data_IF_604614088469
#
_entry.id   IF_604614088469
#
_cell.length_a   1.000
_cell.length_b   1.000
_cell.length_c   1.000
_cell.angle_alpha   90.00
_cell.angle_beta   90.00
_cell.angle_gamma   90.00
#
_symmetry.space_group_name_H-M   'P 1'
#
loop_
_entity.id
_entity.type
_entity.pdbx_description
1 polymer ?
#
# COMPACT_ATOMS: atom_id res chain seq x y z
N UNK A 1 -13.24 4.22 7.12
CA UNK A 1 -14.07 2.91 6.91
C UNK A 1 -14.98 4.01 6.20
N UNK A 2 -15.70 4.60 6.21
CA UNK A 2 -17.20 4.80 5.43
C UNK A 2 -16.66 5.37 4.11
N UNK A 3 -15.22 5.58 3.15
CA UNK A 3 -15.05 6.21 2.23
C UNK A 3 -14.62 5.17 1.26
N UNK A 4 -14.87 3.87 1.45
CA UNK A 4 -14.71 2.86 0.29
C UNK A 4 -15.62 2.26 0.69
N UNK A 5 -17.27 2.05 1.36
CA UNK A 5 -17.96 1.47 1.34
C UNK A 5 -18.84 1.43 -0.08
N UNK A 6 -18.82 0.39 -0.77
CA UNK A 6 -19.64 0.26 -1.51
C UNK A 6 -19.17 0.72 -3.26
N UNK A 7 -17.55 0.67 -2.56
CA UNK A 7 -16.71 1.24 -3.85
C UNK A 7 -15.63 0.11 -4.67
N UNK A 8 -15.47 0.26 -5.63
CA UNK A 8 -14.21 -0.48 -6.09
C UNK A 8 -12.95 -0.52 -5.48
N UNK A 9 -12.19 -1.29 -5.47
CA UNK A 9 -10.70 -1.36 -4.50
C UNK A 9 -9.74 -1.96 -5.03
N UNK A 10 -8.98 -1.55 -5.52
CA UNK A 10 -7.89 -2.70 -5.96
C UNK A 10 -6.48 -2.49 -5.16
N UNK A 11 -5.78 -3.83 -4.09
CA UNK A 11 -4.99 -3.65 -3.37
C UNK A 11 -3.33 -4.49 -4.44
N UNK A 12 -2.63 -3.48 -4.61
CA UNK A 12 -1.34 -4.17 -5.34
C UNK A 12 -0.36 -4.68 -3.90
N UNK A 13 -0.04 -6.21 -3.57
CA UNK A 13 0.40 -6.71 -2.32
C UNK A 13 -0.87 -6.76 -1.52
N UNK A 14 -0.12 -7.72 -0.49
CA UNK A 14 -0.63 -8.70 0.61
C UNK A 14 -0.60 -7.41 1.70
N UNK A 15 -1.89 -6.64 2.38
CA UNK A 15 -2.14 -6.27 3.78
C UNK A 15 -2.92 -7.04 4.57
N UNK A 16 -3.00 -8.03 5.36
CA UNK A 16 -3.71 -9.12 5.79
C UNK A 16 -4.62 -7.99 6.98
N UNK A 17 -4.63 -6.73 7.44
CA UNK A 17 -5.04 -6.01 8.65
C UNK A 17 -6.20 -4.89 7.47
N UNK A 18 -5.87 -4.35 6.37
CA UNK A 18 -6.26 -3.90 5.30
C UNK A 18 -7.82 -3.89 5.13
N UNK A 19 -6.81 -5.75 4.05
CA UNK A 19 -8.15 -6.36 3.54
C UNK A 19 -9.12 -6.61 4.75
N UNK A 20 -8.91 -7.40 5.57
CA UNK A 20 -9.83 -7.83 6.40
C UNK A 20 -10.99 -6.54 6.71
N UNK A 21 -10.47 -5.60 6.88
CA UNK A 21 -11.50 -4.39 6.97
C UNK A 21 -11.92 -3.51 6.13
N UNK A 22 -11.75 -3.75 4.90
CA UNK A 22 -12.48 -3.75 3.53
C UNK A 22 -12.74 -4.26 2.67
N UNK A 23 -12.55 -5.44 2.52
CA UNK A 23 -13.37 -6.76 2.01
C UNK A 23 -14.87 -6.85 2.14
N UNK A 24 -15.72 -6.69 3.66
CA UNK A 24 -16.44 -6.50 4.17
C UNK A 24 -18.04 -5.42 3.71
N UNK A 25 -16.96 -4.48 3.05
CA UNK A 25 -17.86 -3.08 2.49
C UNK A 25 -17.76 -2.94 1.61
N UNK A 26 -16.63 -3.10 0.47
CA UNK A 26 -16.49 -2.23 -0.35
C UNK A 26 -16.05 -3.83 -2.02
N UNK A 27 -16.02 -3.66 -3.16
CA UNK A 27 -15.59 -4.65 -4.21
C UNK A 27 -14.51 -4.74 -4.55
N UNK A 28 -13.42 -5.29 -3.76
CA UNK A 28 -12.25 -5.83 -3.19
C UNK A 28 -11.47 -6.27 -4.57
N UNK A 29 -10.18 -6.08 -5.06
CA UNK A 29 -9.58 -6.98 -5.74
C UNK A 29 -7.98 -6.65 -5.30
N UNK A 30 -7.45 -7.88 -4.85
CA UNK A 30 -6.39 -8.13 -4.65
C UNK A 30 -5.13 -8.79 -5.54
N UNK A 31 -4.08 -7.99 -6.15
CA UNK A 31 -3.53 -8.43 -6.90
C UNK A 31 -2.13 -8.54 -6.64
N UNK A 32 -1.37 -9.83 -6.67
CA UNK A 32 -0.07 -10.05 -6.23
C UNK A 32 1.16 -10.67 -7.07
N UNK A 33 2.12 -11.08 -7.27
CA UNK A 33 3.04 -11.84 -8.00
C UNK A 33 2.99 -13.02 -7.72
N UNK A 34 2.81 -13.71 -6.43
CA UNK A 34 2.56 -14.86 -6.64
C UNK A 34 1.33 -15.33 -5.98
N UNK A 35 0.02 -15.35 -6.63
CA UNK A 35 -0.95 -14.98 -5.71
C UNK A 35 -1.81 -15.92 -5.04
N UNK A 36 -2.44 -15.54 -4.09
CA UNK A 36 -2.90 -16.67 -3.26
C UNK A 36 -4.53 -17.15 -3.88
N UNK A 37 -5.83 -18.23 -3.03
CA UNK A 37 -6.81 -18.24 -3.76
C UNK A 37 -7.61 -17.43 -3.35
N UNK A 38 -8.35 -16.53 -4.52
CA UNK A 38 -9.25 -15.79 -4.26
C UNK A 38 -8.42 -14.47 -5.46
N UNK A 39 -6.85 -14.67 -5.08
CA UNK A 39 -6.31 -12.65 -5.58
C UNK A 39 -6.33 -12.98 -7.68
N UNK A 40 -5.74 -12.05 -7.85
CA UNK A 40 -4.98 -11.82 -9.38
C UNK A 40 -4.11 -11.97 -9.81
N UNK A 41 -3.24 -12.25 -10.73
CA UNK A 41 -2.08 -12.51 -11.18
C UNK A 41 -1.95 -10.80 -11.16
N UNK A 42 -0.29 -10.63 -11.37
CA UNK A 42 0.13 -8.99 -11.10
C UNK A 42 -0.40 -8.24 -12.18
N UNK A 43 -0.55 -9.40 -13.78
CA UNK A 43 -0.67 -8.97 -15.06
C UNK A 43 -2.13 -8.49 -15.40
N UNK A 44 -3.18 -8.54 -13.97
CA UNK A 44 -4.55 -8.01 -13.97
C UNK A 44 -4.27 -6.30 -13.77
N UNK A 45 -3.05 -6.02 -13.34
CA UNK A 45 -3.15 -4.47 -13.23
C UNK A 45 -3.43 -3.54 -13.83
N UNK A 46 -3.54 -4.04 -15.37
CA UNK A 46 -3.83 -3.26 -16.49
C UNK A 46 -5.18 -3.41 -16.61
N UNK A 47 -6.11 -4.29 -15.88
CA UNK A 47 -7.34 -4.21 -16.34
C UNK A 47 -8.41 -3.67 -15.11
N UNK A 48 -7.60 -3.87 -13.98
CA UNK A 48 -8.30 -3.50 -12.45
C UNK A 48 -7.59 -2.09 -11.64
N UNK A 49 -6.69 -1.73 -11.97
CA UNK A 49 -6.40 -0.32 -11.63
C UNK A 49 -7.01 0.72 -12.36
N UNK A 50 -7.44 0.98 -13.54
CA UNK A 50 -8.03 2.00 -14.39
C UNK A 50 -9.33 1.83 -13.86
N UNK A 51 -9.93 0.99 -13.10
CA UNK A 51 -11.63 0.84 -13.07
C UNK A 51 -11.87 1.06 -11.37
N UNK A 52 -10.48 1.30 -10.67
CA UNK A 52 -10.56 1.24 -9.33
C UNK A 52 -10.99 2.50 -8.63
N UNK A 53 -11.82 3.16 -8.07
CA UNK A 53 -12.34 4.38 -7.02
C UNK A 53 -10.97 4.44 -6.05
N UNK A 54 -10.54 3.35 -5.05
CA UNK A 54 -9.64 3.38 -3.98
C UNK A 54 -8.29 2.66 -5.14
N UNK A 55 -6.81 2.96 -4.68
CA UNK A 55 -5.71 2.14 -5.07
C UNK A 55 -4.94 1.95 -3.63
N UNK A 56 -4.34 0.83 -2.96
CA UNK A 56 -3.45 0.32 -2.29
C UNK A 56 -2.40 0.22 -3.43
N UNK A 57 -1.29 0.32 -3.13
CA UNK A 57 -0.03 -0.06 -3.86
C UNK A 57 1.11 -0.17 -2.39
N UNK A 58 1.90 -1.35 -2.81
CA UNK A 58 2.76 -2.12 -1.99
C UNK A 58 4.20 -0.62 -2.41
N UNK A 59 4.67 -0.76 -1.18
CA UNK A 59 5.86 0.30 -1.27
C UNK A 59 7.15 -0.34 -1.80
N UNK A 60 6.48 -1.69 -1.92
CA UNK A 60 7.66 -2.72 -2.91
C UNK A 60 7.86 -2.74 -4.06
N UNK A 61 6.76 -1.74 -4.83
CA UNK A 61 7.02 -0.97 -5.96
C UNK A 61 7.75 -0.42 -6.36
N UNK A 62 8.66 0.52 -5.26
CA UNK A 62 9.82 1.05 -5.49
C UNK A 62 11.05 0.56 -6.06
N UNK A 63 11.38 -0.87 -5.53
CA UNK A 63 12.23 -1.30 -5.12
C UNK A 63 12.30 -1.93 -6.98
N UNK A 64 11.47 -2.86 -7.29
CA UNK A 64 10.71 -3.44 -8.28
C UNK A 64 10.84 -2.82 -9.38
N UNK A 65 10.83 -1.14 -9.22
CA UNK A 65 10.82 -0.39 -10.73
C UNK A 65 9.23 -0.67 -11.17
N UNK A 66 8.39 -1.15 -10.37
CA UNK A 66 6.74 -1.02 -10.96
C UNK A 66 6.59 0.35 -10.99
N UNK A 67 6.40 0.61 -9.74
CA UNK A 67 5.67 2.33 -9.08
C UNK A 67 4.98 3.22 -10.14
N UNK A 68 6.05 3.69 -11.40
CA UNK A 68 5.75 4.44 -12.19
C UNK A 68 4.22 4.12 -13.16
N UNK A 69 4.50 2.91 -13.45
CA UNK A 69 3.71 2.26 -14.38
C UNK A 69 1.66 2.10 -13.85
N UNK A 70 2.25 1.63 -12.15
CA UNK A 70 1.26 1.46 -11.30
C UNK A 70 -0.27 2.92 -11.12
N UNK A 71 1.54 3.70 -10.81
CA UNK A 71 0.57 5.34 -10.56
C UNK A 71 -0.02 5.85 -11.64
N UNK A 72 0.33 5.40 -12.81
CA UNK A 72 -0.43 5.90 -14.51
C UNK A 72 -1.53 5.37 -14.28
N UNK A 73 -2.02 3.84 -14.17
CA UNK A 73 -2.80 2.78 -14.39
C UNK A 73 -3.73 3.46 -13.34
N UNK A 74 -3.30 4.39 -11.95
CA UNK A 74 -4.42 4.68 -10.86
C UNK A 74 -4.77 6.13 -10.49
N UNK A 75 -4.32 6.96 -12.24
CA UNK A 75 -4.38 8.31 -11.99
C UNK A 75 -6.03 8.95 -12.38
N UNK A 76 -7.08 7.60 -12.26
CA UNK A 76 -8.21 7.99 -12.01
C UNK A 76 -9.16 7.70 -11.11
N UNK A 77 -8.07 6.96 -10.13
CA UNK A 77 -8.74 6.49 -8.80
C UNK A 77 -8.81 7.98 -7.27
N UNK A 78 -9.86 8.08 -6.95
CA UNK A 78 -10.17 9.11 -6.13
C UNK A 78 -9.09 9.24 -4.93
N UNK A 79 -8.26 8.70 -4.32
CA UNK A 79 -7.13 7.90 -3.61
C UNK A 79 -6.04 7.03 -4.20
N UNK A 80 -5.35 6.97 -4.21
CA UNK A 80 -3.99 6.41 -4.12
C UNK A 80 -3.36 6.17 -3.23
N UNK A 81 -2.54 5.17 -2.35
CA UNK A 81 -2.26 5.08 -1.20
C UNK A 81 -0.46 4.36 -1.48
N UNK A 82 0.12 4.79 -1.03
CA UNK A 82 1.51 3.57 -1.07
C UNK A 82 1.71 3.07 0.14
N UNK A 83 1.42 2.17 0.46
CA UNK A 83 1.41 1.26 2.17
C UNK A 83 2.72 0.12 2.28
N UNK A 84 3.27 0.49 3.12
CA UNK A 84 4.30 -0.31 3.82
C UNK A 84 5.55 0.38 4.95
N UNK A 85 5.95 -0.90 5.23
CA UNK A 85 7.45 -0.09 6.58
C UNK A 85 8.11 0.78 5.20
N UNK A 86 8.45 0.40 3.97
CA UNK A 86 9.60 1.04 3.45
C UNK A 86 9.13 1.57 2.29
N UNK A 87 7.80 2.78 2.72
CA UNK A 87 7.26 3.80 2.06
C UNK A 87 8.16 4.88 2.65
N UNK A 88 8.42 5.82 1.51
CA UNK A 88 9.16 6.81 2.39
C UNK A 88 7.91 8.04 2.20
N UNK A 89 8.34 8.64 3.11
CA UNK A 89 7.83 9.81 3.71
C UNK A 89 8.31 11.07 3.18
N UNK A 90 8.01 11.18 1.74
CA UNK A 90 8.37 12.40 1.22
C UNK A 90 7.74 12.32 0.21
N UNK A 91 7.03 13.74 0.31
CA UNK A 91 5.79 14.93 -0.61
C UNK A 91 6.12 14.85 -2.19
N UNK A 92 6.99 13.99 -2.64
CA UNK A 92 7.49 14.21 -3.92
C UNK A 92 6.13 13.38 -4.63
N UNK A 93 6.24 12.59 -4.07
CA UNK A 93 4.91 11.55 -4.62
C UNK A 93 3.28 12.21 -4.64
N UNK A 94 3.13 13.17 -4.12
CA UNK A 94 2.05 13.83 -4.57
C UNK A 94 1.95 14.64 -5.73
N UNK A 95 3.25 14.75 -6.23
CA UNK A 95 3.68 15.21 -7.52
C UNK A 95 3.18 14.42 -8.87
N UNK A 96 2.91 12.84 -7.97
CA UNK A 96 2.61 12.08 -9.23
C UNK A 96 1.33 11.24 -8.79
N UNK A 97 0.24 12.30 -8.32
CA UNK A 97 -1.04 11.77 -8.11
C UNK A 97 -1.13 10.56 -6.74
N UNK A 98 0.00 10.63 -5.57
CA UNK A 98 -0.44 9.97 -4.57
C UNK A 98 -1.29 10.86 -3.46
N UNK A 99 -2.24 10.57 -2.61
CA UNK A 99 -2.89 11.01 -2.07
C UNK A 99 -2.47 10.90 -0.22
N UNK A 100 -1.78 9.58 0.06
CA UNK A 100 -1.38 9.25 0.77
C UNK A 100 -0.32 8.41 1.25
N UNK A 101 0.73 8.66 2.09
CA UNK A 101 1.86 8.35 2.60
C UNK A 101 1.68 7.19 3.62
N UNK A 102 0.75 5.53 3.54
CA UNK A 102 1.14 5.37 4.93
C UNK A 102 2.26 4.02 5.39
N UNK A 103 3.22 4.49 6.23
CA UNK A 103 4.60 3.94 6.28
C UNK A 103 4.95 3.76 7.83
N UNK A 104 6.33 3.72 7.86
CA UNK A 104 6.66 3.29 9.18
C UNK A 104 7.82 4.06 9.62
N UNK A 105 7.91 4.83 11.09
CA UNK A 105 9.33 5.43 11.45
C UNK A 105 9.69 4.76 12.54
N UNK A 106 10.79 3.92 12.74
CA UNK A 106 11.50 3.18 13.91
C UNK A 106 11.64 4.09 14.82
N UNK A 107 11.60 4.15 15.95
CA UNK A 107 11.76 4.94 17.14
C UNK A 107 12.98 4.37 17.97
N UNK A 108 12.68 2.84 18.02
CA UNK A 108 13.98 2.16 18.76
C UNK A 108 14.86 1.50 17.19
N UNK A 109 15.87 2.45 16.59
CA UNK A 109 17.21 2.20 15.78
C UNK A 109 17.81 0.70 16.44
N UNK A 110 18.19 0.67 17.62
CA UNK A 110 19.01 -0.73 18.00
C UNK A 110 17.91 -2.17 17.47
N UNK A 111 17.04 -1.68 18.16
CA UNK A 111 15.73 -3.01 18.16
C UNK A 111 15.51 -2.90 16.81
N UNK A 112 14.92 -2.14 15.73
CA UNK A 112 15.26 -1.91 14.31
C UNK A 112 15.74 -2.76 13.85
N UNK A 113 17.41 -2.43 13.77
CA UNK A 113 18.76 -3.55 13.49
C UNK A 113 18.61 -4.75 14.05
N UNK A 114 18.26 -5.46 14.94
CA UNK A 114 18.46 -6.74 15.83
C UNK A 114 17.22 -7.59 14.86
N UNK A 115 15.95 -6.55 14.36
CA UNK A 115 14.79 -7.45 13.71
C UNK A 115 15.52 -7.12 12.22
N UNK A 116 15.81 -6.72 11.69
CA UNK A 116 16.48 -6.85 10.55
C UNK A 116 17.59 -7.83 10.32
N UNK A 117 18.14 -7.95 11.21
CA UNK A 117 19.73 -9.25 10.96
C UNK A 117 19.02 -10.57 11.60
N UNK A 118 17.70 -10.67 12.16
CA UNK A 118 17.33 -12.08 12.47
C UNK A 118 17.74 -12.03 13.55
N UNK A 119 18.15 -11.47 14.46
CA UNK A 119 18.50 -11.70 16.20
C UNK A 119 17.36 -11.25 16.97
N UNK A 120 16.22 -10.74 16.51
CA UNK A 120 15.13 -10.53 17.18
C UNK A 120 13.89 -11.68 16.67
N UNK A 121 13.04 -12.43 16.58
CA UNK A 121 11.80 -12.85 16.01
C UNK A 121 10.55 -11.99 16.16
N UNK A 122 10.36 -11.21 15.68
CA UNK A 122 9.13 -10.53 16.08
C UNK A 122 9.09 -9.23 14.54
N UNK A 123 7.99 -9.01 13.85
CA UNK A 123 7.92 -7.62 12.84
C UNK A 123 8.25 -6.50 13.22
N UNK A 124 8.86 -5.90 12.45
CA UNK A 124 9.57 -4.60 12.35
C UNK A 124 8.81 -3.36 13.06
N UNK A 125 7.59 -3.58 13.32
CA UNK A 125 6.29 -2.34 13.67
C UNK A 125 6.97 -2.80 15.32
N UNK A 126 7.58 -3.66 15.86
CA UNK A 126 7.41 -3.41 17.48
C UNK A 126 8.77 -2.51 17.38
N UNK A 127 9.54 -2.39 16.56
CA UNK A 127 10.68 -1.43 16.45
C UNK A 127 10.34 0.08 16.94
N UNK A 128 8.80 0.78 16.36
CA UNK A 128 8.38 2.19 16.10
C UNK A 128 6.93 1.96 15.42
N UNK A 129 6.61 2.97 15.17
CA UNK A 129 5.11 3.04 14.48
C UNK A 129 4.85 3.51 13.29
N UNK A 130 3.68 2.93 13.26
CA UNK A 130 2.68 3.57 11.57
C UNK A 130 2.40 4.78 11.64
N UNK A 131 2.75 5.31 10.04
CA UNK A 131 2.48 6.91 10.16
C UNK A 131 1.79 6.99 8.73
N UNK A 132 1.13 8.19 8.71
CA UNK A 132 0.35 8.75 7.72
C UNK A 132 0.73 10.01 7.21
N UNK A 133 1.17 10.23 6.37
CA UNK A 133 1.41 11.44 5.52
C UNK A 133 0.43 11.62 4.36
N UNK A 134 -0.72 12.39 4.88
CA UNK A 134 -2.09 12.96 3.43
C UNK A 134 -0.89 13.96 3.13
N UNK A 135 -1.95 13.88 1.45
CA UNK A 135 -1.55 14.91 0.64
C UNK A 135 -2.76 16.25 1.58
N UNK A 136 -1.94 17.83 1.21
CA UNK A 136 -2.43 18.73 1.95
C UNK A 136 -3.52 18.75 1.38
N UNK A 137 -4.77 19.44 1.60
CA UNK A 137 -6.30 19.68 1.11
C UNK A 137 -6.76 17.99 0.43
N UNK A 138 -6.56 17.25 0.36
CA UNK A 138 -7.30 16.00 0.67
C UNK A 138 -8.33 15.59 1.67
#
# INVERSE_FOLDING_TARGET
>A
QNLVKGKKVCVVGHFPFLEKLIAPVSDLSIIEWDPEEGDYPYSACEYLLPESDYVFLTCGALGDKSMPRLLELSENAESVTIVGPGTPLSSVFFDYGVSDLSGFIATDAALAKRIIRGAENQRIFGAGMKVEYLRPGV
#
